data_IF_016965052398
#
_entry.id   IF_016965052398
#
_cell.length_a   1.000
_cell.length_b   1.000
_cell.length_c   1.000
_cell.angle_alpha   90.00
_cell.angle_beta   90.00
_cell.angle_gamma   90.00
#
_symmetry.space_group_name_H-M   'P 1'
#
loop_
_entity.id
_entity.type
_entity.pdbx_description
1 polymer ?
#
# COMPACT_ATOMS: atom_id res chain seq x y z
N UNK A 1 -16.45 -5.12 14.22
CA UNK A 1 -15.78 -3.82 14.37
C UNK A 1 -15.71 -2.52 13.38
N UNK A 2 -15.94 -3.13 11.70
CA UNK A 2 -15.94 -2.08 11.36
C UNK A 2 -17.45 -2.03 10.63
N UNK A 3 -18.09 -1.19 10.33
CA UNK A 3 -19.43 -0.53 9.60
C UNK A 3 -18.76 -0.46 8.13
N UNK A 4 -18.90 -0.32 7.06
CA UNK A 4 -18.97 -0.25 5.62
C UNK A 4 -19.90 0.23 5.15
N UNK A 5 -20.36 1.53 5.35
CA UNK A 5 -21.70 2.43 5.30
C UNK A 5 -21.63 2.33 3.69
N UNK A 6 -20.52 2.96 2.45
CA UNK A 6 -20.26 3.51 1.48
C UNK A 6 -19.63 2.96 0.51
N UNK A 7 -19.23 2.82 -0.73
CA UNK A 7 -18.49 2.87 -1.41
C UNK A 7 -18.31 3.82 -3.04
N UNK A 8 -16.92 4.74 -3.35
CA UNK A 8 -17.59 5.68 -4.15
C UNK A 8 -16.85 5.11 -5.25
N UNK A 9 -17.33 5.25 -6.48
CA UNK A 9 -16.14 5.30 -7.76
C UNK A 9 -17.08 5.73 -9.13
N UNK A 10 -16.53 6.29 -10.55
CA UNK A 10 -17.53 6.75 -11.18
C UNK A 10 -18.40 6.03 -11.67
N UNK A 11 -19.25 5.04 -11.16
CA UNK A 11 -21.13 4.53 -11.74
C UNK A 11 -20.78 4.36 -9.99
N UNK A 12 -22.59 4.24 -10.22
CA UNK A 12 -23.25 3.18 -8.76
C UNK A 12 -23.95 2.09 -9.46
N UNK A 13 -23.57 1.47 -10.08
CA UNK A 13 -24.28 0.36 -11.17
C UNK A 13 -23.82 -0.83 -9.60
N UNK A 14 -24.13 -1.61 -9.02
CA UNK A 14 -24.20 -1.99 -8.10
C UNK A 14 -23.63 -3.60 -8.58
N UNK A 15 -24.25 -4.21 -9.90
CA UNK A 15 -24.43 -5.34 -10.50
C UNK A 15 -22.76 -5.33 -11.02
N UNK A 16 -22.26 -4.33 -11.54
CA UNK A 16 -20.80 -4.11 -12.32
C UNK A 16 -19.64 -4.46 -10.60
N UNK A 17 -19.99 -3.81 -9.93
CA UNK A 17 -19.00 -3.86 -8.68
C UNK A 17 -19.34 -5.20 -7.55
N UNK A 18 -20.45 -5.98 -7.50
CA UNK A 18 -20.50 -6.96 -7.78
C UNK A 18 -19.98 -8.25 -8.38
N UNK A 19 -19.84 -8.05 -9.78
CA UNK A 19 -19.12 -8.48 -10.54
C UNK A 19 -17.36 -8.76 -10.43
N UNK A 20 -16.75 -7.05 -10.28
CA UNK A 20 -15.79 -7.23 -9.78
C UNK A 20 -14.91 -8.26 -8.60
N UNK A 21 -16.05 -7.83 -7.65
CA UNK A 21 -15.89 -8.62 -6.54
C UNK A 21 -15.46 -9.97 -6.37
N UNK A 22 -16.68 -10.48 -6.81
CA UNK A 22 -16.45 -12.06 -6.82
C UNK A 22 -15.36 -12.60 -8.02
N UNK A 23 -15.38 -12.11 -9.14
CA UNK A 23 -13.92 -12.49 -10.32
C UNK A 23 -12.50 -11.56 -9.71
N UNK A 24 -11.54 -11.91 -9.65
CA UNK A 24 -10.11 -11.45 -9.60
C UNK A 24 -9.35 -12.20 -10.19
N UNK A 25 -8.58 -11.89 -11.16
CA UNK A 25 -7.72 -12.98 -12.24
C UNK A 25 -6.65 -13.05 -10.79
N UNK A 26 -5.93 -12.09 -10.01
CA UNK A 26 -5.00 -12.59 -9.14
C UNK A 26 -5.07 -13.81 -7.81
N UNK A 27 -6.16 -12.51 -7.20
CA UNK A 27 -6.40 -13.43 -5.68
C UNK A 27 -7.78 -14.27 -5.39
N UNK A 28 -8.88 -14.79 -7.30
CA UNK A 28 -9.49 -15.83 -7.03
C UNK A 28 -10.71 -15.24 -6.66
N UNK A 29 -11.51 -15.96 -6.41
CA UNK A 29 -12.95 -16.02 -5.88
C UNK A 29 -12.90 -15.65 -4.28
N UNK A 30 -14.40 -14.76 -3.74
CA UNK A 30 -13.71 -14.10 -2.83
C UNK A 30 -14.98 -15.37 -2.13
N UNK A 31 -14.72 -15.46 -0.28
CA UNK A 31 -15.53 -16.85 0.28
C UNK A 31 -16.64 -16.26 0.84
N UNK A 32 -16.64 -15.14 0.69
CA UNK A 32 -18.24 -14.20 1.39
C UNK A 32 -19.37 -13.94 0.09
N UNK A 33 -20.59 -14.07 0.35
CA UNK A 33 -21.31 -14.12 -0.71
C UNK A 33 -21.65 -12.14 -0.95
N UNK A 34 -22.07 -11.99 -2.07
CA UNK A 34 -22.25 -10.64 -2.64
C UNK A 34 -23.49 -11.03 -3.58
N UNK A 35 -24.37 -10.24 -3.39
CA UNK A 35 -25.68 -9.97 -3.87
C UNK A 35 -25.77 -8.27 -4.08
N UNK A 36 -26.68 -7.97 -4.53
CA UNK A 36 -27.05 -6.28 -4.93
C UNK A 36 -28.32 -6.25 -4.37
N UNK A 37 -28.61 -4.76 -4.19
CA UNK A 37 -30.22 -4.41 -3.45
C UNK A 37 -30.25 -2.81 -4.35
N UNK A 38 -31.44 -2.73 -4.21
CA UNK A 38 -31.78 -0.90 -4.42
C UNK A 38 -32.42 -0.70 -3.11
N UNK A 39 -31.71 0.67 -3.51
CA UNK A 39 -31.64 1.45 -2.13
C UNK A 39 -33.09 2.02 -1.95
N UNK A 40 -34.45 2.04 -3.11
CA UNK A 40 -35.38 2.68 -2.94
C UNK A 40 -36.06 1.94 -4.29
N UNK A 41 -37.52 1.45 -4.07
CA UNK A 41 -38.14 1.37 -5.63
C UNK A 41 -38.25 2.10 -6.66
N UNK A 42 -37.52 3.42 -6.69
CA UNK A 42 -37.37 4.41 -7.86
C UNK A 42 -36.48 4.42 -8.18
N UNK A 43 -35.30 3.69 -7.87
CA UNK A 43 -34.21 3.61 -8.76
C UNK A 43 -34.12 2.37 -9.98
N UNK A 44 -33.65 3.22 -10.56
CA UNK A 44 -33.82 2.78 -12.46
C UNK A 44 -33.02 1.09 -11.89
N UNK A 45 -32.01 1.03 -11.47
CA UNK A 45 -30.79 -0.45 -11.42
C UNK A 45 -30.32 -0.62 -10.01
N UNK A 46 -30.02 -1.48 -9.46
CA UNK A 46 -29.05 -1.81 -8.33
C UNK A 46 -28.15 -1.07 -7.54
N UNK A 47 -28.15 0.00 -6.68
CA UNK A 47 -27.20 0.49 -6.09
C UNK A 47 -26.72 0.04 -5.04
N UNK A 48 -27.22 -0.78 -4.17
CA UNK A 48 -26.17 -1.78 -2.86
C UNK A 48 -25.46 -2.90 -2.85
N UNK A 49 -24.46 -2.58 -2.32
CA UNK A 49 -24.38 -3.90 -2.36
C UNK A 49 -24.91 -4.46 -1.57
N UNK A 50 -24.74 -5.82 -1.20
CA UNK A 50 -24.92 -6.67 -0.04
C UNK A 50 -23.80 -8.15 0.07
N UNK A 51 -23.20 -8.00 1.15
CA UNK A 51 -22.40 -9.04 1.56
C UNK A 51 -22.03 -9.34 2.95
N UNK A 52 -22.43 -10.77 2.55
CA UNK A 52 -22.73 -11.83 3.72
C UNK A 52 -24.09 -11.06 4.44
N UNK A 53 -25.00 -10.19 3.92
CA UNK A 53 -26.17 -9.20 3.95
C UNK A 53 -25.85 -8.14 4.96
N UNK A 54 -24.47 -7.63 4.76
CA UNK A 54 -24.27 -6.65 5.50
C UNK A 54 -24.93 -5.47 3.70
N UNK A 55 -24.98 -4.27 4.09
CA UNK A 55 -25.50 -3.21 3.17
C UNK A 55 -24.65 -2.11 3.07
N UNK A 56 -24.25 -1.94 2.03
CA UNK A 56 -22.91 -0.95 1.23
C UNK A 56 -23.83 0.19 -0.06
N UNK A 57 -23.94 1.08 0.51
CA UNK A 57 -24.26 2.40 -0.52
C UNK A 57 -23.36 2.28 -1.90
N UNK A 58 -23.40 2.32 -2.70
CA UNK A 58 -22.80 2.91 -4.03
C UNK A 58 -23.19 4.18 -4.50
N UNK A 59 -21.90 5.46 -3.87
CA UNK A 59 -22.25 6.57 -3.75
C UNK A 59 -21.32 7.05 -5.34
N UNK A 60 -22.10 8.05 -6.27
CA UNK A 60 -21.30 8.32 -6.95
C UNK A 60 -20.44 9.27 -7.05
N UNK A 61 -19.27 9.47 -7.97
CA UNK A 61 -18.27 9.63 -7.79
C UNK A 61 -18.38 11.75 -7.13
N UNK A 62 -17.72 12.52 -7.02
CA UNK A 62 -18.15 13.63 -7.38
C UNK A 62 -16.24 14.12 -7.16
N UNK A 63 -16.15 15.36 -8.35
CA UNK A 63 -14.88 15.60 -8.93
C UNK A 63 -14.45 16.37 -7.60
N UNK A 64 -14.69 17.22 -6.50
CA UNK A 64 -14.46 17.68 -5.15
C UNK A 64 -14.98 16.97 -4.02
N UNK A 65 -14.06 16.59 -3.16
CA UNK A 65 -14.37 15.02 -2.24
C UNK A 65 -15.58 16.45 -1.04
N UNK A 66 -15.25 17.59 -1.07
CA UNK A 66 -16.16 18.29 -0.02
C UNK A 66 -17.68 18.31 -0.31
N UNK A 67 -18.15 17.66 -1.72
CA UNK A 67 -19.19 17.20 -2.08
C UNK A 67 -20.47 16.54 -2.34
N UNK A 68 -19.30 15.28 -1.15
CA UNK A 68 -19.18 13.83 -0.74
C UNK A 68 -20.33 13.95 0.51
N UNK A 69 -21.22 13.26 0.53
CA UNK A 69 -22.45 13.32 1.83
C UNK A 69 -22.03 12.46 2.44
N UNK A 70 -20.89 12.70 3.44
CA UNK A 70 -20.15 12.07 4.41
C UNK A 70 -20.76 12.12 5.97
N UNK A 71 -21.51 13.29 5.97
CA UNK A 71 -22.02 13.55 7.11
C UNK A 71 -23.49 13.65 7.32
N UNK A 72 -23.99 13.44 6.19
CA UNK A 72 -25.41 12.70 5.85
C UNK A 72 -25.28 10.94 6.09
N UNK A 73 -24.24 9.92 5.46
CA UNK A 73 -24.37 8.91 5.25
C UNK A 73 -23.68 8.90 6.86
N UNK A 74 -23.46 9.69 7.83
CA UNK A 74 -23.09 9.14 9.12
C UNK A 74 -21.50 8.50 9.11
N UNK A 75 -20.90 8.46 7.93
CA UNK A 75 -19.41 8.04 7.85
C UNK A 75 -17.89 9.03 8.67
N UNK A 76 -17.65 8.43 9.38
CA UNK A 76 -16.70 9.42 10.42
C UNK A 76 -15.13 8.85 9.38
N UNK A 77 -14.88 7.75 8.99
CA UNK A 77 -13.45 7.04 8.66
C UNK A 77 -13.43 7.18 6.85
N UNK A 78 -12.71 7.96 6.59
CA UNK A 78 -12.46 7.42 4.84
C UNK A 78 -11.44 7.08 4.55
N UNK A 79 -11.38 6.05 3.57
CA UNK A 79 -10.50 5.77 3.19
C UNK A 79 -9.76 6.18 1.59
N UNK A 80 -9.33 7.04 1.37
CA UNK A 80 -9.20 7.86 0.53
C UNK A 80 -8.00 6.65 -0.67
N UNK A 81 -8.86 6.02 -1.22
CA UNK A 81 -8.28 5.70 -2.89
C UNK A 81 -8.10 5.76 -4.25
N UNK A 82 -8.67 6.83 -4.45
CA UNK A 82 -8.75 7.70 -5.98
C UNK A 82 -7.70 7.66 -6.32
N UNK A 83 -6.29 7.86 -5.80
CA UNK A 83 -5.11 8.65 -5.98
C UNK A 83 -5.29 10.00 -7.02
N UNK A 84 -6.24 10.20 -7.14
CA UNK A 84 -6.41 11.76 -7.34
C UNK A 84 -5.65 12.81 -6.33
N UNK A 85 -6.56 12.49 -4.99
CA UNK A 85 -6.57 13.99 -3.91
C UNK A 85 -5.15 13.29 -2.55
N UNK A 86 -4.05 12.85 -3.21
CA UNK A 86 -2.79 12.36 -2.54
C UNK A 86 -2.35 13.76 -1.65
N UNK A 87 -2.44 15.18 -2.20
CA UNK A 87 -2.69 15.95 -1.23
C UNK A 87 -3.35 16.90 -0.33
N UNK A 88 -2.66 16.65 0.81
CA UNK A 88 -3.43 17.09 2.34
C UNK A 88 -4.58 18.14 2.23
N UNK A 89 -4.41 19.18 1.42
CA UNK A 89 -5.55 20.39 1.53
C UNK A 89 -6.35 19.60 0.74
N UNK A 90 -6.51 18.94 -0.58
CA UNK A 90 -7.63 18.34 -1.21
C UNK A 90 -8.37 17.13 -0.77
N UNK A 91 -7.25 16.05 -0.34
CA UNK A 91 -7.77 15.24 1.05
C UNK A 91 -8.88 15.49 2.10
N UNK A 92 -8.53 17.10 2.84
CA UNK A 92 -9.27 17.35 3.25
C UNK A 92 -11.15 17.96 2.50
N UNK A 93 -10.74 17.74 1.70
CA UNK A 93 -12.40 18.09 1.34
C UNK A 93 -12.98 17.09 1.74
N UNK A 94 -12.69 15.87 2.12
CA UNK A 94 -13.62 14.59 2.77
C UNK A 94 -14.10 15.48 4.18
N UNK A 95 -13.12 16.15 4.70
CA UNK A 95 -13.68 16.67 6.26
C UNK A 95 -14.89 17.53 6.16
N UNK A 96 -14.73 18.73 5.01
CA UNK A 96 -15.51 19.10 4.67
C UNK A 96 -17.13 18.48 3.86
N UNK A 97 -16.69 17.62 4.25
CA UNK A 97 -18.04 16.63 3.48
C UNK A 97 -18.58 15.98 4.14
N UNK A 98 -18.40 16.08 5.83
CA UNK A 98 -19.03 15.65 6.98
C UNK A 98 -17.93 14.22 7.49
N UNK A 99 -16.73 13.79 6.76
CA UNK A 99 -16.00 12.63 7.62
C UNK A 99 -15.63 13.39 8.83
N UNK A 100 -14.25 12.59 9.55
CA UNK A 100 -13.60 13.00 10.61
C UNK A 100 -12.57 12.68 10.35
N UNK A 101 -12.32 11.93 9.47
CA UNK A 101 -10.62 11.25 9.99
C UNK A 101 -10.57 10.68 7.65
N UNK A 102 -9.50 11.15 7.03
CA UNK A 102 -9.26 10.30 6.21
C UNK A 102 -7.96 9.71 6.24
N UNK A 103 -7.72 8.43 5.52
CA UNK A 103 -6.66 7.73 5.60
C UNK A 103 -6.30 7.54 4.18
N UNK A 104 -4.97 8.16 3.84
CA UNK A 104 -4.65 8.55 1.87
C UNK A 104 -4.04 7.13 1.96
N UNK A 105 -4.44 6.21 0.65
CA UNK A 105 -3.70 4.82 0.66
C UNK A 105 -2.41 4.85 -0.06
N UNK A 106 -1.83 5.87 -0.36
CA UNK A 106 -0.67 6.40 -0.79
C UNK A 106 -0.05 7.40 -0.55
N UNK A 107 1.47 7.37 -0.77
CA UNK A 107 2.10 8.50 -0.45
C UNK A 107 1.80 10.05 -0.99
N UNK A 108 1.15 10.40 0.43
CA UNK A 108 0.69 11.89 0.40
C UNK A 108 1.83 13.39 0.07
N UNK A 109 1.57 14.47 0.16
CA UNK A 109 2.01 15.82 0.11
C UNK A 109 1.35 16.76 0.57
N UNK A 110 2.05 17.95 0.71
CA UNK A 110 1.10 18.86 2.01
C UNK A 110 1.06 18.46 3.38
N UNK A 111 2.02 17.79 4.10
CA UNK A 111 2.17 17.39 5.30
C UNK A 111 1.19 16.91 6.10
N UNK A 112 0.60 15.95 4.98
CA UNK A 112 -0.11 15.01 6.27
C UNK A 112 0.98 14.29 6.56
N UNK A 113 0.61 13.73 7.88
CA UNK A 113 1.31 12.44 8.86
C UNK A 113 1.32 10.63 7.92
N UNK A 114 2.45 10.37 7.75
CA UNK A 114 2.39 8.97 7.11
C UNK A 114 3.34 8.14 8.72
N UNK A 115 2.27 7.53 8.01
CA UNK A 115 1.76 6.35 9.42
C UNK A 115 2.45 5.01 8.79
N UNK A 116 2.99 4.13 9.31
CA UNK A 116 3.16 2.92 8.70
C UNK A 116 3.12 1.35 10.37
N UNK A 117 2.71 0.40 9.94
CA UNK A 117 1.68 -0.16 10.79
C UNK A 117 3.47 -1.02 11.68
N UNK A 118 3.44 -0.93 12.42
CA UNK A 118 4.39 -1.92 13.31
C UNK A 118 5.49 -1.06 13.55
N UNK A 119 5.86 0.08 12.72
CA UNK A 119 6.99 1.20 12.92
C UNK A 119 7.02 2.36 13.54
N UNK A 120 5.64 2.68 13.01
CA UNK A 120 5.34 4.30 13.64
C UNK A 120 4.24 4.58 13.79
N UNK A 121 3.38 3.52 14.16
CA UNK A 121 1.98 3.98 14.34
C UNK A 121 1.29 4.28 15.65
N UNK A 122 2.47 4.66 16.64
CA UNK A 122 1.76 4.47 17.86
C UNK A 122 2.03 5.91 18.25
N UNK A 123 2.43 6.90 17.06
CA UNK A 123 2.99 8.40 16.61
C UNK A 123 1.37 9.24 16.01
N UNK A 124 0.69 8.04 15.78
CA UNK A 124 -0.48 8.34 15.40
C UNK A 124 -1.16 9.40 16.59
N UNK A 125 -1.44 10.93 16.46
CA UNK A 125 -2.18 12.20 17.56
C UNK A 125 -3.48 12.08 17.12
N UNK A 126 -4.52 11.77 18.06
CA UNK A 126 -6.12 11.90 17.34
C UNK A 126 -6.49 13.08 17.48
N UNK A 127 -5.73 14.07 18.14
CA UNK A 127 -6.40 15.92 17.76
C UNK A 127 -5.67 16.43 16.89
N UNK A 128 -4.62 15.96 16.05
CA UNK A 128 -4.04 16.60 14.82
C UNK A 128 -3.79 15.87 13.60
N UNK A 129 -4.08 14.59 13.38
CA UNK A 129 -3.57 13.84 12.70
C UNK A 129 -5.14 13.59 12.01
N UNK A 130 -5.63 14.46 11.19
CA UNK A 130 -7.31 13.99 10.74
C UNK A 130 -6.95 13.76 9.41
N UNK A 131 -6.07 13.70 8.68
CA UNK A 131 -5.59 13.09 7.56
C UNK A 131 -4.09 12.61 7.70
N UNK A 132 -3.88 11.41 7.05
CA UNK A 132 -2.90 10.90 7.41
C UNK A 132 -2.50 9.93 5.71
N UNK A 133 -1.34 9.41 5.99
CA UNK A 133 -0.91 8.67 4.69
C UNK A 133 -0.60 7.39 5.53
N UNK A 134 -1.31 6.41 4.57
CA UNK A 134 -0.71 5.09 5.17
C UNK A 134 0.87 4.65 3.82
N UNK A 135 1.56 5.39 3.74
CA UNK A 135 2.89 5.60 2.50
C UNK A 135 2.42 4.74 1.46
N UNK A 136 3.19 3.74 0.36
CA UNK A 136 3.49 3.29 -0.25
C UNK A 136 3.51 1.61 -0.23
N UNK A 137 2.86 0.96 -0.89
CA UNK A 137 3.73 -1.01 -0.54
C UNK A 137 4.83 -0.92 -0.51
N UNK A 138 5.86 -0.26 -1.35
CA UNK A 138 7.29 -0.58 -1.16
C UNK A 138 7.60 0.06 -0.16
N UNK A 139 7.32 1.50 0.60
CA UNK A 139 7.28 1.49 1.79
C UNK A 139 7.32 0.82 2.75
N UNK A 140 6.06 -0.17 3.06
CA UNK A 140 5.91 -0.79 4.12
C UNK A 140 6.35 -1.96 3.89
N UNK A 141 7.21 -2.47 2.80
CA UNK A 141 7.57 -3.51 2.87
C UNK A 141 9.33 -3.46 3.10
N UNK A 142 9.95 -2.20 3.37
CA UNK A 142 10.95 -1.94 3.45
C UNK A 142 11.18 -1.03 4.90
N UNK A 143 10.19 -0.40 4.94
CA UNK A 143 10.08 0.24 6.57
C UNK A 143 10.58 -0.85 7.86
N UNK A 144 9.97 -1.72 7.81
CA UNK A 144 9.60 -2.91 9.25
C UNK A 144 11.78 -3.71 8.63
N UNK A 145 11.92 -3.49 8.18
CA UNK A 145 13.53 -3.92 7.31
C UNK A 145 14.15 -3.14 8.37
N UNK A 146 14.04 -1.61 7.33
CA UNK A 146 15.49 -0.93 8.50
C UNK A 146 15.02 -0.85 9.58
N UNK A 147 13.84 -0.56 10.41
CA UNK A 147 13.27 -0.34 11.71
C UNK A 147 13.73 -1.69 12.52
N UNK A 148 14.04 -3.04 12.47
CA UNK A 148 14.56 -4.01 12.57
C UNK A 148 16.14 -3.69 12.63
N UNK A 149 16.90 -3.34 11.87
CA UNK A 149 18.16 -2.87 11.56
C UNK A 149 18.82 -1.73 12.24
N UNK A 150 17.54 -0.80 13.11
CA UNK A 150 18.14 0.07 13.65
C UNK A 150 17.64 -0.48 15.04
N UNK A 151 16.67 -0.98 15.28
CA UNK A 151 15.95 -1.25 16.77
C UNK A 151 16.90 -2.52 17.32
N UNK A 152 17.39 -3.14 16.45
CA UNK A 152 18.70 -3.83 16.79
C UNK A 152 20.23 -3.56 16.79
N UNK A 153 20.49 -1.93 16.91
CA UNK A 153 21.25 -1.60 17.26
C UNK A 153 22.28 -1.62 15.71
N UNK A 154 22.24 -2.72 14.68
CA UNK A 154 22.92 -2.30 13.84
C UNK A 154 23.44 -0.87 12.73
N UNK A 155 22.24 -0.67 12.76
CA UNK A 155 22.22 0.56 12.21
C UNK A 155 22.12 0.92 10.37
N UNK A 156 22.02 2.09 9.94
CA UNK A 156 22.39 2.46 8.83
C UNK A 156 22.93 3.80 8.30
N UNK A 157 23.99 3.07 8.05
CA UNK A 157 24.54 4.53 7.51
C UNK A 157 24.36 4.92 5.80
N UNK A 158 24.33 4.13 5.14
CA UNK A 158 24.03 4.73 4.03
C UNK A 158 23.48 3.24 2.65
N UNK A 159 22.37 3.33 2.35
CA UNK A 159 21.91 2.15 1.81
C UNK A 159 20.79 3.20 0.58
N UNK A 160 21.43 1.91 -0.63
CA UNK A 160 20.20 1.81 -1.41
C UNK A 160 19.26 0.55 -1.92
N UNK A 161 18.27 0.87 -2.43
CA UNK A 161 16.86 -0.38 -2.70
C UNK A 161 16.72 -0.03 -4.05
N UNK A 162 16.46 -1.30 -4.93
CA UNK A 162 16.14 -1.82 -5.67
C UNK A 162 14.87 -2.44 -5.68
N UNK A 163 13.22 -1.91 -6.30
CA UNK A 163 12.70 -2.93 -6.21
C UNK A 163 11.96 -3.33 -7.34
N UNK A 164 12.44 -4.84 -7.37
CA UNK A 164 11.66 -5.22 -8.71
C UNK A 164 9.84 -5.78 -8.29
N UNK A 165 9.08 -4.36 -9.24
CA UNK A 165 8.13 -4.42 -9.33
C UNK A 165 6.97 -5.13 -10.00
N UNK A 166 5.66 -5.73 -9.71
CA UNK A 166 4.79 -6.01 -10.90
C UNK A 166 4.15 -4.72 -11.41
N UNK A 167 3.55 -4.73 -12.70
CA UNK A 167 2.94 -3.69 -13.01
C UNK A 167 2.16 -3.19 -13.31
N UNK A 168 1.00 -2.17 -13.04
CA UNK A 168 0.12 -1.53 -12.18
C UNK A 168 -1.04 -1.10 -13.20
N UNK A 169 -2.11 -0.11 -12.61
CA UNK A 169 -3.10 0.23 -13.30
C UNK A 169 -2.69 0.81 -13.91
N UNK A 170 -1.43 2.32 -13.43
CA UNK A 170 -1.30 3.55 -13.84
C UNK A 170 -0.23 2.92 -15.67
N UNK A 171 0.24 1.64 -15.55
CA UNK A 171 1.24 1.62 -17.14
C UNK A 171 -0.20 0.86 -18.17
N UNK A 172 0.25 0.91 -19.18
CA UNK A 172 -0.08 0.65 -20.74
C UNK A 172 0.22 -0.91 -21.54
N UNK A 173 -1.23 -0.92 -21.81
CA UNK A 173 -1.00 -2.61 -22.34
C UNK A 173 -0.23 -2.46 -23.34
N UNK A 174 0.19 -1.80 -24.43
CA UNK A 174 1.00 -1.26 -25.86
C UNK A 174 1.73 0.33 -25.27
N UNK A 175 2.22 0.60 -26.21
CA UNK A 175 2.88 1.96 -26.48
C UNK A 175 2.23 3.00 -26.18
N UNK A 176 2.16 3.88 -25.37
CA UNK A 176 0.86 4.86 -25.38
C UNK A 176 1.63 6.34 -24.70
N UNK A 177 0.31 7.43 -24.66
CA UNK A 177 0.88 8.76 -23.73
C UNK A 177 1.56 8.53 -22.57
N UNK A 178 2.33 8.78 -22.10
CA UNK A 178 2.97 8.84 -19.90
C UNK A 178 3.35 10.16 -20.49
N UNK A 179 3.42 11.56 -19.93
CA UNK A 179 3.89 12.59 -20.44
C UNK A 179 5.06 12.98 -19.08
N UNK A 180 4.34 12.34 -17.70
CA UNK A 180 4.90 12.27 -16.82
C UNK A 180 5.86 11.33 -16.46
N UNK A 181 5.98 10.28 -17.41
CA UNK A 181 6.70 9.03 -17.37
C UNK A 181 6.70 8.09 -18.49
N UNK A 182 8.16 8.96 -19.36
CA UNK A 182 7.83 8.70 -21.06
C UNK A 182 8.01 7.35 -21.11
N UNK A 183 9.20 6.38 -19.88
CA UNK A 183 9.42 4.93 -19.67
C UNK A 183 7.97 4.12 -19.57
N UNK A 184 7.08 4.29 -18.56
CA UNK A 184 6.04 3.98 -17.91
C UNK A 184 5.17 3.97 -18.91
N UNK A 185 5.35 4.78 -20.22
CA UNK A 185 4.21 4.49 -21.48
C UNK A 185 4.44 3.32 -22.26
N UNK A 186 5.47 2.71 -22.15
CA UNK A 186 6.00 1.42 -22.75
C UNK A 186 4.79 0.11 -22.49
N UNK A 187 5.04 -0.42 -23.25
CA UNK A 187 4.11 -1.33 -23.01
C UNK A 187 4.12 -2.35 -21.85
N UNK A 188 3.38 -2.77 -21.14
CA UNK A 188 4.07 -3.39 -19.72
C UNK A 188 4.85 -4.54 -19.38
N UNK A 189 3.68 -5.30 -20.34
CA UNK A 189 3.70 -6.81 -19.94
C UNK A 189 5.42 -7.54 -21.02
N UNK A 190 5.83 -6.14 -22.14
CA UNK A 190 6.81 -6.97 -22.61
C UNK A 190 7.86 -5.85 -22.09
N UNK A 191 8.23 -5.52 -21.25
CA UNK A 191 9.49 -4.73 -20.91
C UNK A 191 10.05 -4.85 -19.42
N UNK A 192 11.19 -4.89 -19.04
CA UNK A 192 11.56 -4.48 -18.29
C UNK A 192 11.89 -2.78 -18.22
N UNK A 193 10.88 -2.21 -17.09
CA UNK A 193 11.06 -0.47 -17.26
C UNK A 193 11.57 -0.03 -16.22
N UNK A 194 12.46 0.70 -16.13
CA UNK A 194 12.95 1.29 -14.98
C UNK A 194 12.17 2.37 -14.50
N UNK A 195 12.07 3.15 -13.18
CA UNK A 195 11.24 4.13 -13.09
C UNK A 195 12.12 4.19 -11.71
N UNK A 196 11.83 5.78 -10.93
CA UNK A 196 12.60 6.65 -9.91
C UNK A 196 10.66 5.62 -8.94
N UNK A 197 11.48 5.81 -7.59
CA UNK A 197 10.56 5.90 -6.74
C UNK A 197 11.16 6.97 -5.17
N UNK A 198 9.93 6.81 -4.35
CA UNK A 198 9.63 8.28 -3.69
C UNK A 198 10.16 6.78 -2.12
N UNK A 199 9.82 5.50 -2.23
CA UNK A 199 9.96 4.79 -1.28
C UNK A 199 10.82 4.61 -0.06
N UNK A 200 12.10 4.48 -0.78
CA UNK A 200 13.23 4.63 0.18
C UNK A 200 13.50 6.21 0.95
N UNK A 201 12.64 7.15 0.45
CA UNK A 201 13.28 8.67 0.96
C UNK A 201 11.67 8.96 2.09
N UNK A 202 10.94 8.03 1.53
CA UNK A 202 9.52 8.06 2.67
C UNK A 202 10.01 7.09 3.91
N UNK A 203 11.12 6.53 3.73
CA UNK A 203 11.25 5.74 5.22
C UNK A 203 11.94 6.78 6.16
N UNK A 204 12.87 7.56 5.57
CA UNK A 204 12.90 8.82 6.37
C UNK A 204 12.12 9.70 6.94
N UNK A 205 10.69 9.61 6.56
CA UNK A 205 9.93 10.31 7.48
C UNK A 205 9.50 9.72 8.39
N UNK A 206 9.18 8.13 8.21
CA UNK A 206 8.19 7.35 9.26
C UNK A 206 9.87 6.99 10.38
N UNK A 207 10.98 6.78 9.93
CA UNK A 207 12.25 6.74 10.85
C UNK A 207 12.93 7.68 11.01
N UNK A 208 13.13 8.98 11.22
CA UNK A 208 13.64 9.95 11.40
C UNK A 208 15.48 10.26 11.42
N UNK A 209 15.83 8.96 11.72
CA UNK A 209 17.37 8.78 12.04
C UNK A 209 17.94 8.44 10.62
N UNK A 210 17.30 7.69 9.53
CA UNK A 210 17.53 7.16 8.71
C UNK A 210 17.19 8.35 6.88
N UNK A 211 16.76 9.58 7.87
CA UNK A 211 16.38 10.63 6.64
C UNK A 211 17.70 11.18 5.95
N UNK A 212 17.85 10.75 4.56
CA UNK A 212 18.86 11.43 3.78
C UNK A 212 19.83 10.53 3.54
N UNK A 213 19.28 9.03 4.31
CA UNK A 213 20.57 7.83 3.95
C UNK A 213 20.41 6.73 3.16
N UNK A 214 19.21 6.85 2.87
CA UNK A 214 18.26 6.34 2.12
C UNK A 214 17.37 6.51 0.75
N UNK A 215 17.79 5.89 -0.20
CA UNK A 215 17.29 6.52 -1.86
C UNK A 215 17.09 5.02 -2.85
N UNK A 216 16.44 4.79 -3.73
CA UNK A 216 16.20 3.84 -4.36
C UNK A 216 15.65 3.82 -6.12
N UNK A 217 15.78 2.63 -6.68
CA UNK A 217 14.59 3.01 -8.04
C UNK A 217 13.78 1.91 -7.95
N UNK A 218 13.31 1.25 -8.78
CA UNK A 218 12.46 0.38 -8.94
C UNK A 218 12.93 -0.13 -10.80
N UNK A 219 12.32 -1.30 -10.78
CA UNK A 219 12.10 -1.83 -12.02
C UNK A 219 10.96 -2.22 -12.19
N UNK A 220 10.05 -1.98 -13.13
CA UNK A 220 8.64 -2.73 -13.35
C UNK A 220 9.17 -3.83 -14.21
N UNK A 221 8.35 -4.98 -14.29
CA UNK A 221 8.51 -6.24 -14.90
C UNK A 221 6.90 -7.31 -15.19
N UNK A 222 7.00 -7.57 -16.03
CA UNK A 222 5.78 -8.56 -16.59
C UNK A 222 5.35 -9.42 -15.62
N UNK A 223 5.07 -9.05 -14.04
CA UNK A 223 4.13 -9.87 -13.51
C UNK A 223 2.96 -9.03 -12.82
N UNK A 224 1.75 -9.24 -12.85
CA UNK A 224 0.55 -8.83 -12.80
C UNK A 224 0.32 -8.56 -10.97
N UNK A 225 1.22 -9.43 -9.90
CA UNK A 225 0.83 -9.35 -8.74
C UNK A 225 2.16 -9.39 -8.05
N UNK A 226 2.89 -9.20 -6.94
CA UNK A 226 4.21 -9.43 -6.43
C UNK A 226 5.02 -8.58 -6.13
N UNK A 227 5.80 -8.50 -5.33
CA UNK A 227 6.85 -7.59 -5.81
C UNK A 227 8.16 -7.59 -4.77
N UNK A 228 9.64 -7.43 -4.81
CA UNK A 228 10.26 -7.92 -4.12
C UNK A 228 11.05 -6.44 -4.01
N UNK A 229 11.55 -6.36 -2.79
CA UNK A 229 12.75 -5.30 -2.27
C UNK A 229 14.19 -6.10 -2.00
N UNK A 230 14.88 -5.71 -2.80
CA UNK A 230 16.44 -5.50 -2.80
C UNK A 230 17.13 -4.46 -2.16
N UNK A 231 17.61 -4.65 -1.11
CA UNK A 231 18.06 -3.61 0.44
C UNK A 231 19.51 -3.78 -0.04
N UNK A 232 20.41 -2.97 -0.41
CA UNK A 232 21.93 -2.58 -0.06
C UNK A 232 22.46 -1.80 0.47
N UNK A 233 22.79 -2.10 2.07
CA UNK A 233 23.06 -0.93 2.82
C UNK A 233 24.57 -1.41 3.61
N UNK A 234 24.97 -0.11 4.15
CA UNK A 234 25.96 -0.32 5.04
C UNK A 234 26.02 0.02 6.44
N UNK A 235 26.36 -0.97 7.29
CA UNK A 235 25.86 -1.10 9.05
C UNK A 235 27.13 0.28 9.56
N UNK A 236 26.04 0.67 10.11
CA UNK A 236 27.04 1.39 11.51
C UNK A 236 27.90 0.74 12.54
N UNK A 237 27.55 -0.66 12.43
CA UNK A 237 28.83 -1.04 13.07
C UNK A 237 29.22 -2.63 12.71
N UNK A 238 30.39 -2.49 12.83
CA UNK A 238 30.77 -4.11 12.63
C UNK A 238 29.68 -5.61 12.76
N UNK A 239 29.37 -6.22 12.11
CA UNK A 239 28.54 -7.33 12.14
C UNK A 239 28.18 -8.55 11.09
N UNK A 240 27.65 -9.52 10.89
CA UNK A 240 27.58 -10.68 10.05
C UNK A 240 26.15 -10.75 9.46
N UNK A 241 26.30 -11.01 8.41
CA UNK A 241 24.82 -11.65 7.86
C UNK A 241 24.05 -12.18 8.30
N UNK A 242 24.89 -13.50 8.91
CA UNK A 242 24.03 -14.38 9.81
C UNK A 242 23.43 -13.40 11.70
N UNK A 243 24.03 -12.77 12.14
CA UNK A 243 23.70 -11.99 13.15
C UNK A 243 22.15 -10.71 12.71
N UNK A 244 22.39 -10.32 11.52
CA UNK A 244 21.26 -9.97 10.13
C UNK A 244 20.13 -10.80 10.56
N UNK A 245 20.45 -11.74 9.79
CA UNK A 245 19.36 -13.01 9.71
C UNK A 245 18.79 -13.50 10.80
N UNK A 246 19.06 -13.61 12.00
CA UNK A 246 19.10 -14.14 12.96
C UNK A 246 18.13 -12.99 13.72
N UNK A 247 17.92 -11.80 13.98
CA UNK A 247 17.87 -10.65 14.05
C UNK A 247 16.47 -10.47 13.75
N UNK A 248 16.22 -10.55 12.51
CA UNK A 248 15.35 -10.24 11.14
C UNK A 248 13.92 -11.61 11.94
N UNK A 249 14.33 -12.68 11.42
CA UNK A 249 13.85 -13.76 12.27
C UNK A 249 13.32 -13.47 13.70
N UNK A 250 13.96 -13.45 14.61
CA UNK A 250 13.24 -13.27 15.97
C UNK A 250 12.44 -12.01 15.52
N UNK A 251 12.31 -10.92 15.01
CA UNK A 251 11.71 -9.98 15.30
C UNK A 251 10.77 -10.40 14.64
N UNK A 252 10.47 -11.17 13.80
CA UNK A 252 9.26 -11.93 12.75
C UNK A 252 8.05 -12.46 13.21
N UNK A 253 9.12 -13.01 14.35
CA UNK A 253 8.39 -14.21 15.54
C UNK A 253 7.88 -13.16 16.91
N UNK A 254 8.44 -11.97 17.00
CA UNK A 254 8.09 -11.44 18.12
C UNK A 254 7.52 -9.91 18.10
N UNK A 255 8.10 -9.09 17.95
CA UNK A 255 7.68 -7.61 18.17
C UNK A 255 6.96 -7.56 16.88
N UNK A 256 7.37 -7.75 15.57
CA UNK A 256 7.36 -7.57 14.80
C UNK A 256 6.08 -8.49 13.89
N UNK A 257 5.64 -9.34 14.81
CA UNK A 257 4.61 -10.37 14.47
C UNK A 257 3.40 -9.75 13.59
N UNK A 258 2.77 -10.62 12.49
CA UNK A 258 2.15 -9.78 11.33
C UNK A 258 2.19 -8.50 10.47
N UNK A 259 3.50 -8.26 10.53
CA UNK A 259 3.92 -7.07 9.85
C UNK A 259 5.19 -7.08 8.96
N UNK A 260 5.98 -8.29 9.53
CA UNK A 260 7.36 -9.36 9.26
C UNK A 260 7.26 -10.67 9.52
N UNK A 261 7.17 -11.36 7.90
CA UNK A 261 7.52 -12.63 8.12
C UNK A 261 9.12 -13.16 7.90
N UNK A 262 9.00 -14.66 7.74
CA UNK A 262 10.59 -14.56 6.95
C UNK A 262 10.13 -16.13 6.43
N UNK A 263 10.28 -16.47 5.39
CA UNK A 263 10.58 -17.60 4.77
C UNK A 263 12.27 -18.06 4.10
N UNK A 264 12.55 -19.47 4.72
CA UNK A 264 13.68 -20.45 3.98
C UNK A 264 13.50 -21.43 3.03
N UNK A 265 12.46 -21.35 2.62
CA UNK A 265 12.40 -22.33 1.13
C UNK A 265 12.51 -22.03 0.06
N UNK A 266 12.47 -22.34 -1.06
CA UNK A 266 13.09 -21.76 -2.59
C UNK A 266 11.55 -21.64 -3.02
N UNK A 267 11.28 -20.90 -2.53
CA UNK A 267 9.63 -19.51 -3.21
C UNK A 267 10.34 -18.76 -4.16
N UNK A 268 8.82 -18.55 -4.92
CA UNK A 268 9.11 -17.42 -6.42
C UNK A 268 7.79 -16.65 -5.98
N UNK A 269 7.85 -15.43 -6.61
CA UNK A 269 6.74 -14.70 -6.76
C UNK A 269 5.50 -14.96 -6.58
N UNK A 270 4.39 -15.97 -7.18
CA UNK A 270 3.28 -16.78 -7.08
C UNK A 270 2.87 -16.84 -5.28
N UNK A 271 3.88 -17.07 -4.93
CA UNK A 271 3.55 -18.13 -3.29
C UNK A 271 3.57 -17.07 -2.76
N UNK A 272 3.48 -15.74 -3.09
CA UNK A 272 3.14 -14.77 -1.65
C UNK A 272 1.98 -14.24 -2.37
N UNK A 273 1.60 -14.65 -3.28
CA UNK A 273 0.21 -13.86 -3.57
C UNK A 273 -1.23 -14.31 -2.01
N UNK A 274 -1.50 -13.33 -1.81
CA UNK A 274 -2.46 -13.39 -0.98
C UNK A 274 -1.67 -13.35 1.06
N UNK A 275 -0.61 -13.38 0.51
CA UNK A 275 0.28 -12.99 1.88
C UNK A 275 0.12 -11.75 2.56
N UNK A 276 -0.68 -11.87 3.64
CA UNK A 276 -1.04 -10.27 4.62
C UNK A 276 0.00 -9.41 5.23
N UNK A 277 1.15 -10.08 5.10
CA UNK A 277 2.14 -9.85 5.86
C UNK A 277 2.80 -8.43 5.05
N UNK A 278 2.75 -7.18 5.57
CA UNK A 278 3.87 -5.92 4.78
C UNK A 278 5.52 -6.39 4.14
N UNK A 279 5.92 -6.73 4.37
CA UNK A 279 7.28 -7.45 4.40
C UNK A 279 7.58 -9.41 4.38
N UNK A 280 8.20 -9.76 3.86
CA UNK A 280 8.46 -11.06 3.99
C UNK A 280 10.35 -10.76 3.78
N UNK A 281 10.81 -11.40 4.59
CA UNK A 281 12.21 -11.66 4.68
C UNK A 281 12.65 -13.16 3.86
N UNK A 282 13.04 -12.66 2.67
CA UNK A 282 14.16 -14.00 2.25
C UNK A 282 15.30 -14.69 3.21
N UNK A 283 14.96 -15.85 3.54
CA UNK A 283 16.65 -15.95 4.59
C UNK A 283 17.65 -16.57 3.67
N UNK A 284 17.23 -17.46 2.83
CA UNK A 284 17.76 -18.41 1.86
C UNK A 284 18.50 -16.99 0.27
N UNK A 285 17.63 -16.40 -0.10
CA UNK A 285 18.50 -15.51 -0.77
C UNK A 285 19.54 -14.32 -0.32
N UNK A 286 19.03 -14.43 0.45
CA UNK A 286 19.42 -13.31 1.59
C UNK A 286 21.19 -14.14 2.19
N UNK A 287 21.22 -15.09 2.50
CA UNK A 287 22.77 -15.58 3.43
C UNK A 287 23.51 -16.50 1.76
N UNK A 288 22.67 -16.69 0.92
CA UNK A 288 23.08 -17.39 -0.28
C UNK A 288 24.44 -16.06 -1.00
N UNK A 289 23.76 -15.07 -1.04
CA UNK A 289 23.75 -13.91 -1.86
C UNK A 289 24.57 -12.43 -0.96
N UNK A 290 25.10 -12.68 0.19
CA UNK A 290 25.99 -11.79 0.39
C UNK A 290 27.71 -12.52 0.21
N UNK A 291 28.84 -11.40 -0.15
CA UNK A 291 30.06 -11.22 0.11
C UNK A 291 30.58 -11.73 1.09
N UNK A 292 31.49 -12.20 1.20
CA UNK A 292 32.47 -12.41 2.25
C UNK A 292 33.21 -11.42 3.39
#
# INVERSE_FOLDING_TARGET
DFDLVAVVDMSTDAEYFAYQMKYDTVHGKPKYSVEVAKSSPSVKKPDVLVVNGHRIQCVKAARNPADLPWGKLGVEYVVESTGLFTNKAKAEGHLKGGAKKVIISAPASGGAKTIVMGVNNQEYNPSSHNVVSNASCTTNCLAPLVHVLIKEGFGVETGLMTTIHSYTATQKTVDGVSLKDWRGGRAAAMNIIPSTTGAAKAVGEVLPVTKGKLTGMSFRVPTPDVSVVDLTFTAAKDTSIKEIDSALKRAAKTYMKGILSYTNEELVSSDFINNNNSSIYDSKATLQNNLP
#
